data_IF_496505120865
#
_entry.id   IF_496505120865
#
_cell.length_a   1.000
_cell.length_b   1.000
_cell.length_c   1.000
_cell.angle_alpha   90.00
_cell.angle_beta   90.00
_cell.angle_gamma   90.00
#
_symmetry.space_group_name_H-M   'P 1'
#
loop_
_entity.id
_entity.type
_entity.pdbx_description
1 polymer ?
#
# COMPACT_ATOMS: atom_id res chain seq x y z
N UNK A 1 73.96 -19.70 -22.26
CA UNK A 1 72.94 -18.50 -21.86
C UNK A 1 71.76 -18.79 -22.35
N UNK A 2 71.37 -18.82 -21.12
CA UNK A 2 69.27 -19.25 -21.60
C UNK A 2 68.71 -17.68 -21.04
N UNK A 3 68.29 -16.74 -21.87
CA UNK A 3 67.71 -16.11 -22.02
C UNK A 3 66.21 -16.03 -21.00
N UNK A 4 65.90 -16.26 -19.98
CA UNK A 4 64.04 -16.27 -19.30
C UNK A 4 63.93 -14.95 -20.25
N UNK A 5 62.62 -15.25 -20.80
CA UNK A 5 61.31 -14.17 -21.08
C UNK A 5 60.37 -14.59 -19.83
N UNK A 6 60.40 -12.98 -19.54
CA UNK A 6 59.63 -13.21 -18.27
C UNK A 6 58.33 -12.20 -19.07
N UNK A 7 57.17 -12.85 -18.83
CA UNK A 7 55.98 -12.96 -19.70
C UNK A 7 54.91 -12.46 -18.47
N UNK A 8 54.63 -10.84 -18.38
CA UNK A 8 54.21 -10.26 -17.14
C UNK A 8 52.86 -9.84 -18.14
N UNK A 9 51.91 -11.50 -16.94
CA UNK A 9 50.03 -11.23 -17.18
C UNK A 9 49.55 -9.66 -16.83
N UNK A 10 49.49 -9.19 -17.10
CA UNK A 10 48.73 -8.01 -16.80
C UNK A 10 46.96 -8.33 -16.87
N UNK A 11 47.05 -8.24 -15.53
CA UNK A 11 45.45 -8.28 -14.89
C UNK A 11 44.58 -7.34 -15.47
N UNK A 12 43.75 -6.65 -16.09
CA UNK A 12 42.48 -5.56 -16.43
C UNK A 12 41.63 -6.17 -15.21
N UNK A 13 41.85 -5.48 -14.47
CA UNK A 13 40.90 -5.58 -13.34
C UNK A 13 39.72 -4.43 -14.17
N UNK A 14 38.55 -4.51 -15.00
CA UNK A 14 37.37 -3.95 -15.42
C UNK A 14 36.63 -3.98 -13.90
N UNK A 15 36.51 -2.81 -13.24
CA UNK A 15 35.68 -2.19 -12.45
C UNK A 15 34.36 -1.85 -13.28
N UNK A 16 33.10 -3.06 -13.13
CA UNK A 16 31.90 -3.10 -13.27
C UNK A 16 31.22 -1.97 -12.46
N UNK A 17 31.11 -0.52 -12.52
CA UNK A 17 30.41 0.75 -12.07
C UNK A 17 28.98 -0.04 -12.09
N UNK A 18 28.44 -0.42 -10.99
CA UNK A 18 27.26 -0.51 -10.97
C UNK A 18 26.60 0.62 -10.58
N UNK A 19 26.02 0.91 -11.46
CA UNK A 19 25.52 2.49 -11.35
C UNK A 19 23.99 1.96 -10.46
N UNK A 20 24.38 2.59 -9.18
CA UNK A 20 23.38 2.18 -7.94
C UNK A 20 22.56 3.58 -8.51
N UNK A 21 20.84 2.87 -9.14
CA UNK A 21 20.07 4.33 -9.71
C UNK A 21 19.50 4.37 -8.58
N UNK A 22 19.09 5.97 -8.40
CA UNK A 22 19.39 6.42 -7.17
C UNK A 22 18.06 6.66 -6.86
N UNK A 23 17.71 6.19 -5.47
CA UNK A 23 16.55 5.64 -4.52
C UNK A 23 15.73 6.10 -5.14
N UNK A 24 14.30 6.21 -5.44
CA UNK A 24 13.09 7.42 -5.98
C UNK A 24 12.92 7.65 -4.40
N UNK A 25 12.61 9.29 -4.70
CA UNK A 25 12.27 10.40 -3.25
C UNK A 25 11.01 10.57 -3.03
N UNK A 26 10.83 9.58 -2.08
CA UNK A 26 9.37 9.41 -1.41
C UNK A 26 9.24 10.72 -0.65
N UNK A 27 7.82 11.51 -0.76
CA UNK A 27 7.61 12.92 -0.22
C UNK A 27 6.38 12.64 1.04
N UNK A 28 6.40 12.86 1.68
CA UNK A 28 5.11 12.70 3.01
C UNK A 28 4.14 13.25 2.26
N UNK A 29 2.81 12.17 2.47
CA UNK A 29 1.81 12.05 2.14
C UNK A 29 1.37 11.52 0.36
N UNK A 30 2.79 10.94 0.31
CA UNK A 30 2.69 9.99 -0.95
C UNK A 30 1.89 8.61 -0.57
N UNK A 31 1.06 7.67 -1.56
CA UNK A 31 0.59 6.52 -1.11
C UNK A 31 0.99 5.60 -1.39
N UNK A 32 1.12 4.85 -1.02
CA UNK A 32 1.93 3.50 -1.53
C UNK A 32 1.21 2.28 -1.48
N UNK A 33 0.49 1.90 -2.96
CA UNK A 33 -0.30 0.52 -3.09
C UNK A 33 0.40 -0.70 -3.13
N UNK A 34 0.11 -1.63 -2.20
CA UNK A 34 1.12 -3.25 -2.32
C UNK A 34 -0.19 -4.26 -2.80
N UNK A 35 0.66 -4.93 -3.45
CA UNK A 35 0.29 -6.67 -3.63
C UNK A 35 0.39 -7.02 -2.06
N UNK A 36 -0.34 -7.47 -1.23
CA UNK A 36 0.92 -8.35 -0.21
C UNK A 36 1.23 -9.77 -0.38
N UNK A 37 2.53 -10.36 0.10
CA UNK A 37 3.10 -11.66 -0.61
C UNK A 37 2.02 -12.69 0.18
N UNK A 38 1.88 -12.34 1.28
CA UNK A 38 0.50 -13.31 2.70
C UNK A 38 -0.17 -13.88 1.47
N UNK A 39 -0.46 -15.24 1.07
CA UNK A 39 -0.94 -16.43 0.33
C UNK A 39 -2.21 -16.79 1.64
N UNK A 40 -2.40 -16.09 2.29
CA UNK A 40 -3.53 -16.13 3.32
C UNK A 40 -5.15 -15.63 2.45
N UNK A 41 -5.69 -16.88 3.11
CA UNK A 41 -7.26 -17.12 2.28
C UNK A 41 -7.95 -15.10 2.43
N UNK A 42 -7.73 -14.65 3.64
CA UNK A 42 -8.18 -12.87 3.74
C UNK A 42 -7.34 -11.77 2.17
N UNK A 43 -6.38 -12.72 2.17
CA UNK A 43 -5.39 -11.52 1.49
C UNK A 43 -6.06 -11.84 0.03
N UNK A 44 -6.22 -13.03 -0.33
CA UNK A 44 -6.54 -13.41 -1.57
C UNK A 44 -8.36 -13.30 -1.64
N UNK A 45 -9.42 -12.94 -0.29
CA UNK A 45 -10.52 -12.58 -0.47
C UNK A 45 -10.54 -11.45 -0.98
N UNK A 46 -9.77 -10.72 -0.25
CA UNK A 46 -9.51 -9.02 -1.01
C UNK A 46 -9.46 -8.95 -2.40
N UNK A 47 -8.36 -9.61 -2.83
CA UNK A 47 -8.23 -9.60 -4.23
C UNK A 47 -9.18 -10.18 -5.40
N UNK A 48 -10.16 -10.85 -4.94
CA UNK A 48 -10.94 -11.31 -5.55
C UNK A 48 -12.20 -10.16 -5.64
N UNK A 49 -12.31 -9.09 -4.86
CA UNK A 49 -13.30 -8.98 -4.90
C UNK A 49 -12.73 -7.07 -5.21
N UNK A 50 -11.60 -6.84 -5.36
CA UNK A 50 -11.59 -5.30 -5.49
C UNK A 50 -10.42 -5.36 -7.24
N UNK A 51 -10.69 -4.00 -8.09
CA UNK A 51 -10.72 -3.99 -8.94
C UNK A 51 -9.49 -2.62 -8.69
N UNK A 52 -8.15 -3.27 -8.77
CA UNK A 52 -7.30 -2.57 -9.32
C UNK A 52 -6.42 -1.40 -10.25
N UNK A 53 -5.76 -0.97 -10.15
CA UNK A 53 -4.80 0.14 -11.30
C UNK A 53 -4.04 -1.55 -12.08
N UNK A 54 -4.27 -0.98 -13.14
CA UNK A 54 -3.37 -2.06 -14.08
C UNK A 54 -3.47 -3.74 -13.59
N UNK A 55 -4.34 -4.21 -13.06
CA UNK A 55 -4.96 -5.29 -12.30
C UNK A 55 -3.93 -5.78 -11.41
N UNK A 56 -3.11 -4.98 -10.80
CA UNK A 56 -2.15 -5.09 -9.72
C UNK A 56 -2.94 -5.87 -8.56
N UNK A 57 -4.31 -6.20 -8.65
CA UNK A 57 -4.57 -7.00 -7.57
C UNK A 57 -4.15 -6.32 -5.96
N UNK A 58 -4.26 -4.91 -5.73
CA UNK A 58 -3.80 -4.16 -4.56
C UNK A 58 -4.55 -4.69 -3.29
N UNK A 59 -3.89 -5.01 -2.50
CA UNK A 59 -4.63 -5.65 -1.14
C UNK A 59 -4.41 -4.63 0.23
N UNK A 60 -3.15 -4.28 0.21
CA UNK A 60 -2.99 -2.61 1.12
C UNK A 60 -2.67 -1.83 0.65
N UNK A 61 -2.79 -0.60 1.64
CA UNK A 61 -2.69 0.45 1.41
C UNK A 61 -1.66 1.51 2.48
N UNK A 62 -0.54 2.29 2.62
CA UNK A 62 -0.45 2.84 3.50
C UNK A 62 0.23 4.37 3.24
N UNK A 63 0.63 5.06 4.01
CA UNK A 63 0.94 6.77 3.65
C UNK A 63 2.13 6.69 4.21
N UNK A 64 3.24 7.83 3.20
CA UNK A 64 4.79 7.80 3.33
C UNK A 64 4.28 9.09 4.50
N UNK A 65 5.24 8.99 5.69
CA UNK A 65 5.68 9.85 6.82
C UNK A 65 7.32 10.11 6.44
N UNK A 66 7.51 11.54 5.90
CA UNK A 66 9.64 11.62 5.92
C UNK A 66 9.56 12.08 7.56
N UNK A 67 10.42 11.50 8.30
CA UNK A 67 10.48 12.11 9.25
C UNK A 67 12.27 11.88 10.54
N UNK A 68 13.09 13.05 10.20
CA UNK A 68 14.07 13.11 10.50
C UNK A 68 14.98 12.28 9.50
N UNK A 69 14.95 12.61 8.41
CA UNK A 69 15.65 12.22 7.36
C UNK A 69 15.46 10.32 6.79
N UNK A 70 14.50 9.76 7.67
CA UNK A 70 14.06 8.22 7.85
C UNK A 70 12.58 8.32 6.95
N UNK A 71 12.39 7.04 6.54
CA UNK A 71 10.96 7.42 5.50
C UNK A 71 10.14 6.00 6.26
N UNK A 72 9.04 6.21 6.79
CA UNK A 72 8.27 5.74 7.38
C UNK A 72 6.76 5.31 6.85
N UNK A 73 5.91 4.35 6.61
CA UNK A 73 4.59 4.24 6.07
C UNK A 73 3.83 4.31 7.54
N UNK A 74 2.49 5.36 7.88
CA UNK A 74 1.54 5.49 8.19
C UNK A 74 0.32 4.16 7.80
N UNK A 75 0.13 3.25 8.53
CA UNK A 75 -1.06 2.03 7.72
C UNK A 75 -1.77 1.63 8.68
N UNK A 76 -3.07 0.96 8.51
CA UNK A 76 -4.09 0.20 9.48
C UNK A 76 -3.61 -1.44 8.94
N UNK A 77 -2.74 -2.15 9.69
CA UNK A 77 -2.50 -3.24 9.99
C UNK A 77 -2.95 -4.32 10.75
N UNK A 78 -2.64 -5.94 11.02
CA UNK A 78 -2.61 -6.33 12.29
C UNK A 78 -1.33 -6.17 13.18
N UNK A 79 -1.68 -5.95 14.32
CA UNK A 79 -3.42 -5.65 15.13
C UNK A 79 -3.80 -4.61 15.02
N UNK A 80 -3.35 -2.98 14.78
CA UNK A 80 -3.13 -1.69 14.96
C UNK A 80 -3.08 -0.73 13.94
N UNK A 81 -3.86 0.36 14.21
CA UNK A 81 -2.81 1.28 13.20
C UNK A 81 -1.48 1.18 13.59
N UNK A 82 0.11 1.51 12.92
CA UNK A 82 0.88 1.78 13.36
C UNK A 82 2.16 2.61 12.19
N UNK A 83 2.88 2.66 12.44
CA UNK A 83 4.29 4.05 11.83
C UNK A 83 5.18 2.10 11.77
N UNK A 84 5.45 2.13 10.47
CA UNK A 84 6.08 0.98 9.81
C UNK A 84 7.24 1.61 9.39
N UNK A 85 8.49 1.38 9.74
CA UNK A 85 9.47 1.65 8.45
C UNK A 85 9.25 1.14 7.20
N UNK A 86 9.81 2.01 6.08
CA UNK A 86 9.80 1.84 4.55
C UNK A 86 9.93 0.26 4.13
N UNK A 87 11.38 0.41 4.68
CA UNK A 87 12.08 -1.48 4.15
C UNK A 87 10.94 -2.68 4.53
N UNK A 88 9.84 -2.16 5.98
CA UNK A 88 9.20 -3.60 6.30
C UNK A 88 8.38 -3.44 5.56
N UNK A 89 7.83 -2.70 5.25
CA UNK A 89 5.98 -2.33 4.19
C UNK A 89 6.81 -2.84 2.92
N UNK A 90 8.09 -2.42 2.44
CA UNK A 90 8.23 -3.40 0.97
C UNK A 90 8.54 -4.68 0.87
N UNK A 91 9.25 -5.50 2.16
CA UNK A 91 9.47 -6.62 2.33
C UNK A 91 8.31 -7.10 2.65
N UNK A 92 6.93 -6.78 2.69
CA UNK A 92 5.61 -7.73 2.82
C UNK A 92 4.69 -7.75 1.23
N UNK A 93 5.30 -6.85 0.65
CA UNK A 93 5.06 -6.69 -1.03
C UNK A 93 5.23 -8.62 -1.59
N UNK A 94 4.58 -8.53 -2.44
CA UNK A 94 4.68 -9.61 -3.15
C UNK A 94 5.60 -9.24 -4.25
N UNK A 95 6.67 -10.21 -4.43
CA UNK A 95 8.10 -10.15 -5.61
C UNK A 95 7.47 -10.40 -6.78
N UNK A 96 8.06 -9.32 -7.59
CA UNK A 96 8.64 -10.09 -8.67
C UNK A 96 9.72 -9.69 -9.56
N UNK A 97 10.20 -10.00 -10.17
CA UNK A 97 11.69 -10.12 -10.35
C UNK A 97 12.63 -9.50 -9.05
N UNK A 98 12.43 -10.38 -7.88
CA UNK A 98 13.11 -9.44 -6.89
C UNK A 98 12.57 -8.40 -6.60
N UNK A 99 11.59 -7.65 -7.19
CA UNK A 99 11.16 -6.04 -6.48
C UNK A 99 10.24 -6.57 -6.11
N UNK A 100 9.80 -5.45 -5.48
CA UNK A 100 8.37 -5.57 -4.40
C UNK A 100 7.14 -4.86 -5.63
N UNK A 101 6.38 -5.65 -5.70
CA UNK A 101 4.97 -4.96 -6.14
C UNK A 101 4.19 -3.89 -5.54
N UNK A 102 4.87 -3.04 -5.19
CA UNK A 102 4.51 -1.16 -4.82
C UNK A 102 4.39 -0.34 -6.05
N UNK A 103 3.07 0.21 -5.68
CA UNK A 103 3.03 1.47 -6.51
C UNK A 103 2.59 2.65 -6.22
N UNK A 104 3.56 3.69 -6.14
CA UNK A 104 3.71 4.87 -5.59
C UNK A 104 2.75 6.11 -6.56
N UNK A 105 1.40 5.90 -5.39
CA UNK A 105 0.37 7.68 -5.98
C UNK A 105 0.79 8.85 -4.90
N UNK A 106 0.64 10.08 -5.95
CA UNK A 106 1.02 11.15 -4.93
C UNK A 106 -0.28 11.90 -5.30
N UNK A 107 -0.57 12.70 -4.64
CA UNK A 107 -1.71 13.32 -4.33
C UNK A 107 -1.29 14.92 -5.04
N UNK A 108 -2.64 14.84 -5.85
CA UNK A 108 -1.84 16.14 -7.22
C UNK A 108 -1.84 17.58 -6.56
N UNK A 109 -1.36 18.43 -7.59
CA UNK A 109 -1.30 19.66 -6.82
C UNK A 109 -2.37 20.50 -5.84
N UNK A 110 -3.45 20.33 -6.26
CA UNK A 110 -4.79 20.97 -5.72
C UNK A 110 -4.86 20.50 -3.98
N UNK A 111 -4.23 19.06 -3.88
CA UNK A 111 -4.61 18.50 -2.81
C UNK A 111 -3.41 18.65 -2.31
N UNK A 112 -2.21 18.78 -2.17
CA UNK A 112 -1.15 19.07 -1.72
C UNK A 112 -0.92 19.84 -0.22
N UNK A 113 -2.07 20.83 -0.32
CA UNK A 113 -2.23 21.51 0.95
C UNK A 113 -2.63 20.71 2.15
N UNK A 114 -3.35 20.25 2.20
CA UNK A 114 -4.45 18.90 3.02
C UNK A 114 -3.03 17.94 3.59
N UNK A 115 -2.18 17.82 2.75
CA UNK A 115 -0.99 16.32 3.58
C UNK A 115 -0.88 16.87 4.82
N UNK A 116 -0.21 17.71 5.42
CA UNK A 116 0.14 17.98 7.06
C UNK A 116 -1.02 18.16 7.59
N UNK A 117 -2.58 17.91 7.74
CA UNK A 117 -3.64 17.91 8.28
C UNK A 117 -4.34 16.56 8.15
N UNK A 118 -4.01 15.82 7.02
CA UNK A 118 -3.65 14.23 6.91
C UNK A 118 -2.83 13.70 7.48
N UNK A 119 -1.83 13.97 7.79
CA UNK A 119 -0.75 13.54 8.63
C UNK A 119 -1.04 13.31 10.18
N UNK A 120 -1.78 14.60 10.47
CA UNK A 120 -1.89 15.00 11.99
C UNK A 120 -3.52 13.65 12.30
N UNK A 121 -3.84 13.65 11.33
CA UNK A 121 -5.00 12.73 11.42
C UNK A 121 -4.81 11.06 11.46
N UNK A 122 -3.99 10.88 10.70
CA UNK A 122 -2.97 9.42 10.40
C UNK A 122 -2.45 9.04 11.68
N UNK A 123 -1.39 10.48 12.33
CA UNK A 123 -1.38 10.10 13.67
C UNK A 123 -2.49 9.95 15.13
N UNK A 124 -3.26 10.46 15.16
CA UNK A 124 -4.55 10.40 15.80
C UNK A 124 -4.75 9.07 15.64
N UNK A 125 -4.78 7.78 14.82
CA UNK A 125 -5.34 6.52 14.37
C UNK A 125 -4.60 5.81 15.36
N UNK A 126 -2.99 6.01 15.53
CA UNK A 126 -2.00 5.62 16.16
C UNK A 126 -2.22 4.38 17.43
N UNK A 127 -2.03 3.18 17.61
CA UNK A 127 -2.78 1.90 18.65
C UNK A 127 -3.74 1.95 18.08
N UNK A 128 -4.89 2.80 17.47
CA UNK A 128 -6.22 2.21 17.27
C UNK A 128 -6.31 0.53 16.65
N UNK A 129 -7.13 -0.43 17.31
CA UNK A 129 -7.67 -1.41 16.65
C UNK A 129 -7.99 -1.40 14.83
N UNK A 130 -7.01 -2.53 14.55
CA UNK A 130 -7.39 -2.58 12.64
C UNK A 130 -9.13 -3.51 13.05
N UNK A 131 -10.02 -3.28 11.83
CA UNK A 131 -10.91 -3.54 11.62
C UNK A 131 -10.89 -4.70 10.68
N UNK A 132 -11.55 -5.79 11.39
CA UNK A 132 -11.72 -6.96 10.38
C UNK A 132 -13.20 -7.02 9.96
N UNK A 133 -14.15 -6.32 10.16
CA UNK A 133 -15.06 -6.32 9.59
C UNK A 133 -15.54 -4.89 9.08
N UNK A 134 -15.37 -4.23 8.45
CA UNK A 134 -15.17 -2.92 7.48
C UNK A 134 -16.11 -2.12 7.97
N UNK A 135 -16.51 -2.20 9.49
CA UNK A 135 -17.66 -1.12 9.32
C UNK A 135 -17.59 0.40 10.02
N UNK A 136 -18.24 1.23 9.44
CA UNK A 136 -17.78 2.79 9.76
C UNK A 136 -17.84 2.57 11.09
N UNK A 137 -17.51 3.81 12.04
CA UNK A 137 -18.08 4.33 13.13
C UNK A 137 -18.04 3.11 14.47
N UNK A 138 -16.63 2.36 14.43
CA UNK A 138 -16.65 1.22 15.49
C UNK A 138 -15.50 1.52 16.23
N UNK A 139 -14.65 2.62 15.83
CA UNK A 139 -13.55 2.94 16.55
C UNK A 139 -12.68 1.60 16.15
N UNK A 140 -12.33 1.17 15.12
CA UNK A 140 -11.33 0.19 14.48
C UNK A 140 -11.29 0.69 12.76
N UNK A 141 -10.45 0.47 12.40
CA UNK A 141 -9.54 1.14 11.16
C UNK A 141 -9.08 -0.25 10.57
N UNK A 142 -9.72 0.15 9.25
CA UNK A 142 -8.84 -1.11 7.90
C UNK A 142 -7.97 0.31 7.27
N UNK A 143 -6.91 -0.60 6.34
CA UNK A 143 -6.19 0.73 5.40
C UNK A 143 -6.28 1.27 4.75
N UNK A 144 -7.45 1.28 3.84
CA UNK A 144 -8.06 2.29 2.95
C UNK A 144 -8.86 3.49 3.64
N UNK A 145 -9.64 2.69 4.64
CA UNK A 145 -10.68 3.64 5.55
C UNK A 145 -9.67 4.88 6.18
N UNK A 146 -8.60 4.49 6.79
CA UNK A 146 -7.91 5.59 7.37
C UNK A 146 -7.80 7.14 6.50
N UNK A 147 -7.09 6.29 5.22
CA UNK A 147 -6.91 7.18 4.55
C UNK A 147 -7.96 8.17 3.94
N UNK A 148 -9.29 7.47 3.49
CA UNK A 148 -10.07 8.04 3.67
C UNK A 148 -10.62 9.11 4.36
N UNK A 149 -10.43 9.17 5.50
CA UNK A 149 -10.95 9.93 6.88
C UNK A 149 -9.72 11.03 7.09
N UNK A 150 -8.71 10.42 6.48
CA UNK A 150 -6.70 11.42 6.59
C UNK A 150 -7.59 12.84 5.75
N UNK A 151 -7.41 12.44 4.54
CA UNK A 151 -6.99 13.50 3.23
C UNK A 151 -8.93 13.72 3.18
N UNK A 152 -8.46 15.25 3.51
CA UNK A 152 -9.72 16.16 3.82
C UNK A 152 -9.73 17.30 2.56
N UNK A 153 -10.69 17.67 1.66
CA UNK A 153 -10.61 19.15 1.11
C UNK A 153 -10.78 20.01 2.16
N UNK A 154 -10.58 21.17 2.02
CA UNK A 154 -10.60 22.12 3.06
C UNK A 154 -12.35 22.50 3.74
N UNK A 155 -13.02 22.34 3.05
CA UNK A 155 -14.54 21.86 2.72
C UNK A 155 -14.73 21.01 4.11
N UNK A 156 -13.93 20.14 4.22
CA UNK A 156 -14.08 18.69 5.31
C UNK A 156 -14.89 17.49 4.27
N UNK A 157 -14.96 17.39 3.15
CA UNK A 157 -15.46 16.22 2.58
C UNK A 157 -14.18 15.60 1.68
N UNK A 158 -13.83 14.50 2.00
CA UNK A 158 -12.89 12.89 1.57
C UNK A 158 -12.13 13.97 0.16
N UNK A 159 -10.91 12.93 -0.14
CA UNK A 159 -10.82 13.62 -1.24
C UNK A 159 -11.09 12.49 -2.06
N UNK A 160 -10.76 11.27 -1.89
CA UNK A 160 -11.21 9.72 -2.23
C UNK A 160 -12.90 9.81 -1.96
N UNK A 161 -13.67 8.73 -3.11
CA UNK A 161 -14.75 8.43 -2.70
C UNK A 161 -14.68 7.22 -2.13
N UNK A 162 -15.67 7.12 -1.09
CA UNK A 162 -16.66 5.69 -0.76
C UNK A 162 -17.61 5.34 -1.80
N UNK A 163 -17.28 3.56 -1.89
CA UNK A 163 -18.34 3.33 -2.87
C UNK A 163 -19.21 1.59 -2.43
N UNK A 164 -19.91 1.47 -2.55
CA UNK A 164 -20.84 0.58 -1.88
C UNK A 164 -19.80 -0.98 -1.93
N UNK A 165 -19.39 -1.37 -0.56
CA UNK A 165 -18.90 -2.21 -1.11
C UNK A 165 -19.56 -3.98 -1.08
N UNK A 166 -18.60 -4.41 -1.85
CA UNK A 166 -19.34 -6.22 -2.03
C UNK A 166 -18.23 -7.07 -1.70
N UNK A 167 -18.70 -8.07 -1.58
CA UNK A 167 -17.91 -8.96 -0.97
C UNK A 167 -18.49 -10.44 -1.87
N UNK A 168 -18.54 -10.11 -3.06
CA UNK A 168 -18.96 -10.99 -4.18
C UNK A 168 -17.75 -11.22 -4.81
N UNK A 169 -18.00 -12.77 -5.15
CA UNK A 169 -16.51 -12.61 -6.69
C UNK A 169 -16.99 -12.04 -7.67
N UNK A 170 -16.01 -11.35 -8.45
CA UNK A 170 -16.44 -11.10 -9.56
C UNK A 170 -16.59 -11.68 -11.19
N UNK A 171 -16.39 -12.84 -10.96
CA UNK A 171 -16.21 -14.09 -12.05
C UNK A 171 -17.43 -14.93 -11.64
N UNK A 172 -17.76 -15.24 -10.07
CA UNK A 172 -19.42 -15.59 -10.10
C UNK A 172 -20.44 -15.27 -9.45
N UNK A 173 -20.28 -14.21 -8.86
CA UNK A 173 -21.24 -13.45 -8.39
C UNK A 173 -21.80 -13.70 -6.76
N UNK A 174 -20.93 -14.79 -6.57
CA UNK A 174 -21.30 -15.23 -5.29
C UNK A 174 -20.23 -14.95 -3.97
N UNK A 175 -21.21 -15.02 -2.91
CA UNK A 175 -19.71 -14.22 -1.88
C UNK A 175 -19.06 -15.53 -1.66
N UNK A 176 -18.03 -15.57 -1.70
CA UNK A 176 -16.54 -16.83 -1.35
C UNK A 176 -17.45 -17.40 0.39
N UNK A 177 -16.62 -18.78 -0.14
CA UNK A 177 -16.71 -19.30 1.51
C UNK A 177 -15.70 -18.87 2.46
N UNK A 178 -14.53 -18.22 1.83
CA UNK A 178 -13.62 -17.28 3.04
C UNK A 178 -14.41 -16.01 3.32
N UNK A 179 -15.09 -15.60 2.97
CA UNK A 179 -15.93 -14.10 3.51
C UNK A 179 -17.04 -14.81 4.22
N UNK A 180 -18.18 -15.61 4.17
CA UNK A 180 -18.99 -16.01 4.97
C UNK A 180 -17.83 -16.66 6.02
N UNK A 181 -17.27 -17.23 6.18
CA UNK A 181 -16.54 -18.13 7.89
C UNK A 181 -15.81 -16.94 8.32
N UNK A 182 -15.32 -15.47 7.39
CA UNK A 182 -14.13 -14.35 8.01
C UNK A 182 -15.99 -14.05 8.95
N UNK A 183 -16.57 -13.42 8.40
CA UNK A 183 -17.61 -12.63 9.16
C UNK A 183 -18.34 -13.62 9.92
N UNK A 184 -19.13 -14.81 9.92
CA UNK A 184 -19.26 -15.83 11.23
C UNK A 184 -18.45 -15.51 12.42
N UNK A 185 -16.84 -15.85 11.91
CA UNK A 185 -16.11 -15.59 13.04
C UNK A 185 -15.86 -14.48 13.95
N UNK A 186 -16.45 -13.03 13.26
CA UNK A 186 -16.44 -12.15 13.89
C UNK A 186 -17.84 -11.91 14.03
N UNK A 187 -18.74 -13.01 14.03
CA UNK A 187 -20.11 -12.81 14.44
C UNK A 187 -21.01 -11.78 14.00
N UNK A 188 -20.44 -10.95 12.70
CA UNK A 188 -21.23 -9.94 12.38
C UNK A 188 -21.69 -10.40 10.72
N UNK A 189 -22.73 -9.88 10.02
CA UNK A 189 -23.26 -9.71 9.10
C UNK A 189 -22.11 -9.24 8.36
N UNK A 190 -22.37 -10.00 6.95
CA UNK A 190 -21.38 -9.64 6.26
C UNK A 190 -22.07 -7.75 5.53
N UNK A 191 -20.90 -6.86 5.33
CA UNK A 191 -21.42 -5.68 5.37
C UNK A 191 -21.68 -5.08 3.38
N UNK A 192 -22.43 -6.12 3.10
CA UNK A 192 -23.32 -6.02 1.39
C UNK A 192 -23.58 -4.47 1.06
N UNK A 193 -22.44 -3.82 0.58
CA UNK A 193 -23.32 -2.79 0.12
C UNK A 193 -23.01 -1.06 0.93
N UNK A 194 -22.89 -1.83 2.12
CA UNK A 194 -22.29 -0.22 3.15
C UNK A 194 -21.29 0.60 2.55
N UNK A 195 -20.91 2.03 2.69
CA UNK A 195 -20.12 2.46 1.83
C UNK A 195 -18.97 2.51 2.70
N UNK A 196 -18.06 1.73 1.89
CA UNK A 196 -15.87 1.87 2.00
C UNK A 196 -15.17 1.68 1.08
N UNK A 197 -14.07 1.67 1.46
CA UNK A 197 -13.08 2.33 0.40
C UNK A 197 -12.16 1.10 0.21
N UNK A 198 -11.65 1.09 -0.99
CA UNK A 198 -10.54 -0.10 -1.19
C UNK A 198 -9.18 -0.09 -1.53
N UNK A 199 -7.77 -0.49 -1.50
CA UNK A 199 -6.69 -0.09 -2.11
C UNK A 199 -6.82 0.29 -3.65
N UNK A 200 -7.66 -0.90 -4.21
CA UNK A 200 -7.84 -1.13 -5.59
C UNK A 200 -8.08 0.01 -6.10
N UNK A 201 -9.89 0.65 -5.44
CA UNK A 201 -10.41 1.75 -6.32
C UNK A 201 -9.58 3.17 -5.94
N UNK A 202 -8.96 3.17 -4.93
CA UNK A 202 -7.96 4.52 -4.49
C UNK A 202 -6.96 4.69 -5.42
N UNK A 203 -6.13 3.72 -5.97
CA UNK A 203 -5.50 3.42 -6.85
C UNK A 203 -5.25 3.95 -8.12
N UNK A 204 -6.83 4.25 -8.66
CA UNK A 204 -7.41 4.36 -9.78
C UNK A 204 -7.98 5.94 -9.66
N UNK A 205 -7.72 6.57 -8.00
CA UNK A 205 -8.47 7.53 -8.35
C UNK A 205 -7.82 8.60 -9.12
N UNK A 206 -9.10 9.48 -9.69
CA UNK A 206 -8.50 10.91 -10.08
C UNK A 206 -7.79 11.90 -9.08
N UNK A 207 -7.55 11.88 -8.01
CA UNK A 207 -7.14 12.49 -7.40
C UNK A 207 -5.93 12.70 -6.93
N UNK A 208 -4.75 11.46 -7.51
CA UNK A 208 -3.28 11.26 -7.59
C UNK A 208 -3.00 10.79 -8.89
N UNK A 209 -1.41 11.24 -8.58
CA UNK A 209 -0.67 10.43 -10.10
C UNK A 209 0.08 9.56 -9.80
N UNK A 210 0.56 8.61 -10.48
CA UNK A 210 1.14 7.41 -10.22
C UNK A 210 2.55 8.10 -10.46
N UNK A 211 3.79 7.90 -9.87
CA UNK A 211 4.86 8.78 -9.97
C UNK A 211 6.24 7.78 -9.49
N UNK A 212 5.92 6.61 -9.23
CA UNK A 212 6.81 5.07 -9.46
C UNK A 212 6.26 3.47 -8.99
N UNK A 213 6.84 2.84 -9.76
CA UNK A 213 6.81 1.65 -9.76
C UNK A 213 8.20 1.27 -8.82
N UNK A 214 7.76 0.19 -7.94
CA UNK A 214 9.33 -0.49 -7.66
C UNK A 214 10.15 -1.74 -7.95
N UNK A 215 8.64 -2.18 -9.34
CA UNK A 215 9.15 -3.41 -10.28
C UNK A 215 9.14 -2.85 -11.52
#
# INVERSE_FOLDING_TARGET
>A
MIKKIILSLGVLLLTIALSAQKPFDLKTGDILFQTNKARTSFVKAIENVTTSLDDLNFSHVGVVLVEDGQVFVLEATQPDVCKTPLEKFLKQAKSVDGNPVVVVGRPKPKYQKSIPRAIEILKSFLGKPYDYVFLPDNDKYYCSEIIYLAFLRPNGKPIFKATPMSFKDKETGETSPLWKKHFERHKTPIPEGILGTSPGEMSRSKAIKIVHRYF
#
